data_IF_040885933022
#
_entry.id   IF_040885933022
#
_cell.length_a   1.000
_cell.length_b   1.000
_cell.length_c   1.000
_cell.angle_alpha   90.00
_cell.angle_beta   90.00
_cell.angle_gamma   90.00
#
_symmetry.space_group_name_H-M   'P 1'
#
loop_
_entity.id
_entity.type
_entity.pdbx_description
1 polymer ?
#
# COMPACT_ATOMS: atom_id res chain seq x y z
N UNK A 1 8.55 14.14 21.75
CA UNK A 1 7.66 13.79 21.15
C UNK A 1 7.70 13.34 19.80
N UNK A 2 7.86 11.92 19.33
CA UNK A 2 8.46 11.53 18.18
C UNK A 2 7.58 11.74 16.83
N UNK A 3 7.94 12.46 15.87
CA UNK A 3 7.09 12.57 14.75
C UNK A 3 6.64 11.01 13.89
N UNK A 4 5.58 10.36 14.03
CA UNK A 4 5.38 9.40 12.74
C UNK A 4 5.52 10.05 11.64
N UNK A 5 6.43 9.78 11.43
CA UNK A 5 7.12 10.11 9.52
C UNK A 5 5.54 9.80 8.78
N UNK A 6 4.45 9.89 8.28
CA UNK A 6 3.92 9.84 7.44
C UNK A 6 4.67 9.92 6.16
N UNK A 7 5.22 8.39 5.85
CA UNK A 7 5.91 8.49 4.59
C UNK A 7 4.85 8.15 3.65
N UNK A 8 4.83 9.42 2.82
CA UNK A 8 3.90 9.22 1.67
C UNK A 8 4.00 7.75 0.83
N UNK A 9 3.00 7.51 0.31
CA UNK A 9 3.52 6.57 -0.53
C UNK A 9 4.09 6.86 -1.92
N UNK A 10 5.42 6.17 -2.46
CA UNK A 10 5.94 6.99 -2.78
C UNK A 10 5.35 6.39 -4.41
N UNK A 11 5.19 7.64 -5.44
CA UNK A 11 4.83 7.05 -6.59
C UNK A 11 5.77 6.45 -7.41
N UNK A 12 5.44 5.12 -8.23
CA UNK A 12 6.31 4.88 -9.19
C UNK A 12 7.40 3.79 -8.64
N UNK A 13 7.06 3.14 -7.04
CA UNK A 13 7.90 2.34 -6.88
C UNK A 13 8.33 1.13 -7.99
N UNK A 14 7.28 0.67 -8.66
CA UNK A 14 7.46 -0.23 -9.67
C UNK A 14 8.27 0.37 -10.88
N UNK A 15 9.24 -0.42 -11.71
CA UNK A 15 9.27 0.37 -12.92
C UNK A 15 9.38 -1.04 -14.08
N UNK A 16 9.22 -0.41 -15.19
CA UNK A 16 9.13 -0.65 -16.42
C UNK A 16 10.00 -1.12 -17.46
N UNK A 17 10.91 -2.24 -17.88
CA UNK A 17 12.09 -2.01 -18.56
C UNK A 17 11.98 -2.56 -19.71
N UNK A 18 12.14 -2.37 -21.14
CA UNK A 18 12.45 -2.82 -22.43
C UNK A 18 13.65 -3.82 -22.41
N UNK A 19 13.64 -4.99 -23.11
CA UNK A 19 14.47 -5.51 -23.52
C UNK A 19 14.28 -6.39 -25.06
N UNK A 20 14.87 -5.62 -25.99
CA UNK A 20 14.62 -6.51 -27.15
C UNK A 20 14.95 -7.59 -27.38
N UNK A 21 13.63 -8.26 -28.22
CA UNK A 21 13.59 -9.85 -28.39
C UNK A 21 12.72 -10.47 -27.25
N UNK A 22 12.39 -9.83 -26.34
CA UNK A 22 11.77 -10.20 -25.03
C UNK A 22 10.79 -9.61 -24.54
N UNK A 23 10.34 -8.82 -24.92
CA UNK A 23 9.47 -7.54 -24.48
C UNK A 23 9.78 -6.45 -23.21
N UNK A 24 8.64 -6.09 -22.49
CA UNK A 24 8.33 -5.23 -21.56
C UNK A 24 8.24 -6.29 -19.97
N UNK A 25 9.03 -5.73 -18.75
CA UNK A 25 8.88 -6.64 -17.61
C UNK A 25 8.25 -4.97 -16.50
N UNK A 26 7.93 -5.60 -15.35
CA UNK A 26 8.18 -4.80 -13.90
C UNK A 26 9.14 -5.10 -12.90
N UNK A 27 9.96 -4.35 -12.57
CA UNK A 27 10.63 -4.63 -11.60
C UNK A 27 10.14 -3.88 -10.31
N UNK A 28 10.38 -4.24 -9.29
CA UNK A 28 10.25 -3.78 -7.82
C UNK A 28 11.32 -2.60 -7.43
N UNK A 29 10.77 -1.98 -6.50
CA UNK A 29 11.77 -0.68 -5.84
C UNK A 29 13.12 -1.35 -5.65
N UNK A 30 13.16 -2.92 -5.13
CA UNK A 30 14.78 -3.44 -4.90
C UNK A 30 15.39 -3.60 -6.02
N UNK A 31 14.47 -3.54 -7.80
CA UNK A 31 15.74 -3.62 -8.59
C UNK A 31 15.20 -4.90 -9.14
N UNK A 32 14.09 -6.01 -8.10
CA UNK A 32 14.02 -7.71 -8.55
C UNK A 32 13.07 -7.36 -9.68
N UNK A 33 13.10 -8.39 -10.32
CA UNK A 33 11.73 -8.79 -11.31
C UNK A 33 10.85 -9.81 -10.77
N UNK A 34 9.86 -8.56 -10.85
CA UNK A 34 8.49 -9.52 -10.39
C UNK A 34 7.36 -9.61 -11.43
N UNK A 35 7.40 -9.94 -12.90
CA UNK A 35 6.81 -9.98 -13.74
C UNK A 35 7.58 -10.41 -14.36
N UNK A 36 7.10 -11.74 -15.57
CA UNK A 36 7.62 -12.61 -16.76
C UNK A 36 7.97 -11.17 -17.68
N UNK A 37 8.45 -11.75 -18.47
CA UNK A 37 8.94 -11.03 -19.96
C UNK A 37 7.75 -11.02 -20.94
N UNK A 38 6.71 -9.71 -21.33
CA UNK A 38 5.68 -9.90 -22.03
C UNK A 38 5.53 -8.94 -23.07
N UNK A 39 5.31 -9.11 -24.37
CA UNK A 39 5.42 -7.90 -25.52
C UNK A 39 4.51 -7.04 -25.60
N UNK A 40 3.15 -6.86 -24.65
CA UNK A 40 2.33 -6.45 -24.49
C UNK A 40 3.19 -5.15 -23.17
N UNK A 41 2.99 -3.38 -23.88
CA UNK A 41 3.26 -2.87 -22.72
C UNK A 41 2.02 -2.51 -22.23
N UNK A 42 0.79 -2.55 -22.59
CA UNK A 42 -0.33 -2.30 -21.83
C UNK A 42 -0.48 -3.39 -20.08
N UNK A 43 -0.46 -4.47 -21.16
CA UNK A 43 -0.19 -5.72 -19.93
C UNK A 43 0.42 -5.18 -18.81
N UNK A 44 1.55 -4.99 -19.05
CA UNK A 44 2.89 -4.51 -18.20
C UNK A 44 2.61 -3.36 -17.06
N UNK A 45 1.48 -2.27 -17.83
CA UNK A 45 1.38 -1.16 -16.96
C UNK A 45 0.45 -1.42 -16.07
N UNK A 46 -0.62 -1.52 -16.61
CA UNK A 46 -1.59 -2.93 -15.73
C UNK A 46 -0.85 -3.46 -14.62
N UNK A 47 -0.75 -4.06 -14.75
CA UNK A 47 0.18 -5.06 -13.68
C UNK A 47 1.33 -4.00 -12.89
N UNK A 48 2.00 -2.85 -13.20
CA UNK A 48 2.58 -2.10 -12.64
C UNK A 48 1.74 -1.20 -11.31
N UNK A 49 0.99 -1.13 -12.41
CA UNK A 49 -0.58 -0.03 -11.68
C UNK A 49 -0.99 -1.27 -10.15
N UNK A 50 -1.39 -2.04 -10.74
CA UNK A 50 -1.63 -2.96 -9.45
C UNK A 50 -0.57 -3.30 -8.37
N UNK A 51 0.25 -3.54 -9.07
CA UNK A 51 2.02 -3.83 -7.52
C UNK A 51 1.37 -2.86 -6.99
N UNK A 52 1.74 -1.30 -7.44
CA UNK A 52 1.84 -0.13 -6.53
C UNK A 52 0.28 0.47 -5.70
N UNK A 53 -0.51 -0.42 -6.27
CA UNK A 53 -2.01 -0.24 -5.22
C UNK A 53 -1.82 -1.35 -4.23
N UNK A 54 -1.13 -2.46 -4.09
CA UNK A 54 -1.31 -3.05 -3.63
C UNK A 54 -0.16 -3.08 -2.43
N UNK A 55 0.94 -2.04 -2.64
CA UNK A 55 2.07 -2.03 -1.71
C UNK A 55 1.50 -0.43 -1.00
N UNK A 56 0.79 0.59 -1.39
CA UNK A 56 0.46 1.76 -1.10
C UNK A 56 -0.40 1.00 -0.19
N UNK A 57 -1.23 -0.12 -0.50
CA UNK A 57 -2.58 -0.50 0.58
C UNK A 57 -1.61 -0.72 2.04
N UNK A 58 -0.80 -1.61 1.91
CA UNK A 58 0.05 -2.48 2.74
C UNK A 58 0.63 -1.50 3.62
N UNK A 59 1.19 0.02 2.94
CA UNK A 59 1.68 0.83 3.83
C UNK A 59 1.00 1.78 4.30
N UNK A 60 -0.57 1.40 4.15
CA UNK A 60 -1.83 2.11 4.51
C UNK A 60 -2.34 1.75 6.23
N UNK A 61 -1.94 0.24 6.13
CA UNK A 61 -2.21 -0.46 7.41
C UNK A 61 -1.16 -0.31 8.15
N UNK A 62 -1.60 -0.50 9.51
CA UNK A 62 -0.60 -0.48 10.55
C UNK A 62 -1.26 0.17 11.79
N UNK A 63 -0.85 0.17 12.71
CA UNK A 63 -0.94 0.46 14.55
C UNK A 63 -1.54 1.55 14.56
N UNK A 64 -2.74 2.14 14.63
CA UNK A 64 -3.22 3.25 15.09
C UNK A 64 -3.86 3.37 16.36
N UNK A 65 -3.56 4.79 17.03
CA UNK A 65 -4.45 4.99 18.23
C UNK A 65 -6.32 4.97 17.93
N UNK A 66 -7.00 4.54 18.65
CA UNK A 66 -8.62 5.04 18.27
C UNK A 66 -8.67 5.74 18.53
N UNK A 67 -9.63 6.87 17.91
CA UNK A 67 -10.09 8.20 18.05
C UNK A 67 -10.74 8.01 19.25
N UNK A 68 -11.96 7.21 20.06
CA UNK A 68 -12.30 7.14 20.88
C UNK A 68 -11.92 6.78 22.18
N UNK A 69 -10.82 6.10 22.04
CA UNK A 69 -10.54 5.38 23.79
C UNK A 69 -9.02 5.27 23.69
N UNK A 70 -8.37 6.12 22.90
CA UNK A 70 -7.05 5.83 22.45
C UNK A 70 -6.17 4.92 22.20
N UNK A 71 -7.06 3.71 22.86
CA UNK A 71 -6.01 1.90 22.47
C UNK A 71 -5.35 2.16 21.10
N UNK A 72 -4.25 1.45 21.11
CA UNK A 72 -3.78 0.77 19.80
C UNK A 72 -4.35 -0.26 19.25
N UNK A 73 -4.42 -0.13 18.05
CA UNK A 73 -5.61 -1.33 17.16
C UNK A 73 -4.90 -1.57 15.38
N UNK A 74 -4.71 -2.65 15.44
CA UNK A 74 -4.57 -2.73 14.01
C UNK A 74 -5.43 -2.28 12.82
N UNK A 75 -5.31 -1.23 11.93
CA UNK A 75 -6.05 -0.50 11.58
C UNK A 75 -5.75 -0.99 9.62
N UNK A 76 -7.04 -1.34 9.34
CA UNK A 76 -6.99 -1.96 7.74
C UNK A 76 -6.43 -0.64 6.98
N UNK A 77 -6.84 0.60 6.91
CA UNK A 77 -6.42 1.46 6.38
C UNK A 77 -6.75 2.68 6.32
N UNK A 78 -6.80 4.03 6.09
CA UNK A 78 -7.32 5.26 6.32
C UNK A 78 -8.08 5.50 6.96
N UNK A 79 -9.38 4.99 6.41
CA UNK A 79 -10.81 5.03 7.07
C UNK A 79 -10.71 4.60 8.18
N UNK A 80 -10.27 3.51 8.58
CA UNK A 80 -10.31 2.48 10.13
C UNK A 80 -9.61 3.39 11.04
N UNK A 81 -10.32 3.63 12.12
CA UNK A 81 -9.69 4.66 13.00
C UNK A 81 -10.64 4.71 14.08
N UNK A 82 -11.18 3.38 14.77
CA UNK A 82 -12.00 3.25 15.86
C UNK A 82 -11.23 1.57 16.22
N UNK A 83 -11.23 1.14 16.82
CA UNK A 83 -10.66 -0.15 17.46
C UNK A 83 -11.46 -0.90 17.24
N UNK A 84 -11.75 -2.51 17.22
CA UNK A 84 -13.25 -3.24 16.99
C UNK A 84 -14.29 -2.90 18.03
N UNK A 85 -13.75 -2.89 19.42
CA UNK A 85 -14.24 -2.57 20.61
C UNK A 85 -15.19 -1.03 20.39
N UNK A 86 -14.69 -0.30 20.06
CA UNK A 86 -15.38 0.98 19.73
C UNK A 86 -16.17 1.40 18.31
N UNK A 87 -15.74 0.16 17.63
CA UNK A 87 -16.53 0.37 16.38
C UNK A 87 -18.28 -0.68 16.53
N UNK A 88 -17.71 -1.50 17.13
CA UNK A 88 -19.58 -1.99 17.46
C UNK A 88 -19.94 -1.64 18.41
N UNK A 89 -19.44 -0.32 19.26
CA UNK A 89 -19.94 -0.07 20.34
C UNK A 89 -21.33 1.50 20.00
N UNK A 90 -20.89 1.63 19.01
CA UNK A 90 -21.39 3.09 18.40
C UNK A 90 -21.01 4.58 19.39
N UNK A 91 -20.33 4.96 19.76
CA UNK A 91 -19.50 6.09 20.49
C UNK A 91 -20.84 6.64 21.98
N UNK A 92 -20.86 5.47 22.62
CA UNK A 92 -21.10 6.26 24.12
C UNK A 92 -20.13 6.91 24.74
N UNK A 93 -20.05 8.31 24.82
CA UNK A 93 -18.78 8.86 25.89
C UNK A 93 -19.01 8.91 26.83
N UNK A 94 -18.17 8.26 27.75
CA UNK A 94 -18.08 8.10 29.37
C UNK A 94 -17.85 9.32 29.89
#
# INVERSE_FOLDING_TARGET
>A
MTSVAYSKPKPNQFDIRYRMGQGYAVFGPDGRQVSPWSPSSEYVENLRSTKQREADARKKRGTRSCMCCGNKFMSDGIHNRLCGRCNGRGHQPS
#
